data_IF_153767240070
#
_entry.id   IF_153767240070
#
_cell.length_a   1.000
_cell.length_b   1.000
_cell.length_c   1.000
_cell.angle_alpha   90.00
_cell.angle_beta   90.00
_cell.angle_gamma   90.00
#
_symmetry.space_group_name_H-M   'P 1'
#
loop_
_entity.id
_entity.type
_entity.pdbx_description
1 polymer ?
#
# COMPACT_ATOMS: atom_id res chain seq x y z
N UNK A 1 -16.87 24.57 5.33
CA UNK A 1 -16.07 24.10 4.85
C UNK A 1 -16.07 22.68 4.22
N UNK A 2 -16.97 21.96 4.38
CA UNK A 2 -16.04 20.38 4.19
C UNK A 2 -15.59 19.66 2.92
N UNK A 3 -14.00 19.79 3.02
CA UNK A 3 -13.44 19.28 1.83
C UNK A 3 -14.24 17.77 1.43
N UNK A 4 -14.78 18.00 0.33
CA UNK A 4 -14.86 16.86 -0.64
C UNK A 4 -13.38 15.91 -1.10
N UNK A 5 -12.71 16.05 -0.31
CA UNK A 5 -11.42 15.01 -1.00
C UNK A 5 -11.53 13.82 -1.13
N UNK A 6 -11.68 13.21 -2.16
CA UNK A 6 -11.36 12.09 -1.98
C UNK A 6 -10.61 11.03 -1.51
N UNK A 7 -11.48 9.56 -0.79
CA UNK A 7 -9.93 8.74 0.15
C UNK A 7 -9.11 8.43 -1.19
N UNK A 8 -7.76 8.31 -1.00
CA UNK A 8 -7.22 8.04 -1.91
C UNK A 8 -7.15 6.53 -2.16
N UNK A 9 -7.00 5.97 -3.43
CA UNK A 9 -6.80 4.77 -3.59
C UNK A 9 -5.79 3.43 -2.91
N UNK A 10 -6.16 2.47 -2.36
CA UNK A 10 -5.66 1.34 -1.91
C UNK A 10 -4.10 1.27 -2.30
N UNK A 11 -3.89 0.93 -3.53
CA UNK A 11 -2.79 0.89 -4.35
C UNK A 11 -2.39 2.22 -4.97
N UNK A 12 -0.76 2.43 -4.28
CA UNK A 12 -0.42 3.08 -4.93
C UNK A 12 0.12 3.16 -6.15
N UNK A 13 0.98 2.31 -6.51
CA UNK A 13 1.31 1.50 -7.76
C UNK A 13 1.80 0.46 -7.87
N UNK A 14 2.15 -0.20 -8.71
CA UNK A 14 3.06 -1.48 -8.99
C UNK A 14 3.98 -1.29 -10.44
N UNK A 15 4.95 -1.84 -9.56
CA UNK A 15 6.22 -2.13 -11.07
C UNK A 15 6.52 -3.49 -11.00
N UNK A 16 6.65 -3.93 -12.40
CA UNK A 16 6.48 -4.83 -12.80
C UNK A 16 8.24 -5.15 -13.79
N UNK A 17 9.54 -6.19 -12.68
CA UNK A 17 10.50 -6.33 -13.99
C UNK A 17 10.33 -7.44 -14.83
N UNK A 18 10.82 -6.79 -15.75
CA UNK A 18 10.60 -8.12 -17.05
C UNK A 18 11.20 -10.12 -16.74
N UNK A 19 12.37 -9.80 -15.94
CA UNK A 19 12.25 -11.09 -15.39
C UNK A 19 11.78 -11.60 -13.94
N UNK A 20 11.31 -13.09 -13.69
CA UNK A 20 10.61 -13.11 -12.90
C UNK A 20 11.53 -13.37 -11.69
N UNK A 21 11.11 -13.03 -10.26
CA UNK A 21 11.86 -13.02 -8.75
C UNK A 21 10.88 -12.49 -7.82
N UNK A 22 10.87 -11.77 -6.68
CA UNK A 22 10.20 -11.86 -5.83
C UNK A 22 9.19 -11.01 -5.50
N UNK A 23 8.15 -10.63 -5.01
CA UNK A 23 7.08 -9.92 -4.63
C UNK A 23 7.61 -9.21 -3.19
N UNK A 24 7.69 -7.87 -3.45
CA UNK A 24 7.79 -6.66 -2.34
C UNK A 24 6.93 -6.48 -2.53
N UNK A 25 6.18 -6.44 -0.98
CA UNK A 25 4.93 -5.41 -0.89
C UNK A 25 5.20 -4.17 0.10
N UNK A 26 5.22 -2.53 -0.23
CA UNK A 26 5.14 -2.22 1.13
C UNK A 26 3.85 -1.30 1.56
N UNK A 27 3.60 -1.45 2.46
CA UNK A 27 2.91 -0.43 3.34
C UNK A 27 3.31 0.65 3.66
N UNK A 28 2.17 1.69 3.95
CA UNK A 28 2.99 3.19 4.31
C UNK A 28 1.26 3.20 5.05
N UNK A 29 1.35 3.76 5.92
CA UNK A 29 0.43 5.11 6.47
C UNK A 29 -0.94 3.48 7.49
N UNK A 30 -0.07 3.09 8.02
CA UNK A 30 -0.63 2.14 9.01
C UNK A 30 -1.39 2.43 9.98
N UNK A 31 -0.92 3.78 10.76
CA UNK A 31 -1.65 4.98 10.92
C UNK A 31 -1.54 6.24 10.36
N UNK A 32 -2.84 7.07 10.39
CA UNK A 32 -3.08 7.61 9.48
C UNK A 32 -2.70 8.89 9.18
N UNK A 33 -1.79 9.55 10.86
CA UNK A 33 -1.24 11.03 11.29
C UNK A 33 0.22 10.13 10.79
N UNK A 34 1.04 8.84 10.42
CA UNK A 34 2.09 8.38 10.10
C UNK A 34 2.04 8.65 8.38
N UNK A 35 2.06 9.76 7.20
CA UNK A 35 2.00 9.53 6.14
C UNK A 35 3.53 9.50 5.27
N UNK A 36 4.22 9.56 5.95
CA UNK A 36 6.09 9.74 5.46
C UNK A 36 6.49 8.26 4.74
N UNK A 37 6.05 6.82 5.30
CA UNK A 37 5.56 5.77 4.54
C UNK A 37 5.33 5.77 3.20
N UNK A 38 3.78 6.32 2.94
CA UNK A 38 2.85 6.69 1.93
C UNK A 38 3.86 7.64 0.77
N UNK A 39 4.36 8.41 1.32
CA UNK A 39 5.24 9.77 0.44
C UNK A 39 6.45 8.79 -0.12
N UNK A 40 7.53 8.16 0.36
CA UNK A 40 8.28 7.27 0.15
C UNK A 40 8.43 5.88 -0.59
N UNK A 41 6.70 5.02 -0.72
CA UNK A 41 6.90 4.53 -1.77
C UNK A 41 6.49 5.32 -2.80
N UNK A 42 5.96 6.34 -2.59
CA UNK A 42 5.53 6.88 -4.10
C UNK A 42 6.80 7.38 -4.91
N UNK A 43 8.07 8.03 -4.29
CA UNK A 43 9.14 8.43 -4.46
C UNK A 43 9.88 7.43 -4.80
N UNK A 44 9.83 5.88 -4.61
CA UNK A 44 10.51 5.00 -5.19
C UNK A 44 9.86 4.53 -5.98
N UNK A 45 8.51 4.63 -6.68
CA UNK A 45 7.75 4.25 -8.06
C UNK A 45 8.73 5.49 -8.84
N UNK A 46 8.31 6.36 -8.59
CA UNK A 46 9.10 7.73 -9.68
C UNK A 46 10.43 7.25 -9.91
N UNK A 47 11.38 6.99 -8.68
CA UNK A 47 12.65 6.81 -8.57
C UNK A 47 12.88 4.99 -9.87
N UNK A 48 11.96 4.35 -9.61
CA UNK A 48 11.78 3.10 -10.82
C UNK A 48 11.77 2.96 -12.29
N UNK A 49 10.56 4.58 -11.91
CA UNK A 49 10.29 4.76 -13.76
C UNK A 49 11.30 5.74 -14.03
N UNK A 50 12.12 6.45 -13.22
CA UNK A 50 13.18 6.96 -13.90
C UNK A 50 14.45 6.07 -14.24
N UNK A 51 15.02 5.16 -13.77
CA UNK A 51 15.83 4.35 -13.74
C UNK A 51 16.44 3.91 -14.94
N UNK A 52 15.50 3.15 -15.75
CA UNK A 52 16.04 2.75 -17.73
C UNK A 52 16.07 3.52 -18.13
N UNK A 53 15.82 4.97 -18.17
CA UNK A 53 16.92 6.06 -18.55
C UNK A 53 17.98 6.80 -18.27
N UNK A 54 18.32 6.21 -17.06
CA UNK A 54 19.52 6.82 -16.22
C UNK A 54 20.80 5.57 -16.81
N UNK A 55 20.21 4.48 -16.94
CA UNK A 55 20.99 3.58 -16.55
C UNK A 55 20.70 2.49 -17.34
N UNK A 56 21.21 2.20 -18.56
CA UNK A 56 20.98 1.02 -19.91
C UNK A 56 21.12 -0.32 -19.45
N UNK A 57 21.92 -0.48 -17.94
CA UNK A 57 21.93 -1.90 -17.79
C UNK A 57 20.99 -2.16 -16.30
N UNK A 58 20.27 -1.22 -16.33
CA UNK A 58 18.93 -1.53 -15.19
C UNK A 58 18.45 -2.73 -15.14
N UNK A 59 18.43 -4.11 -14.55
CA UNK A 59 16.67 -5.11 -14.77
C UNK A 59 16.32 -4.91 -13.61
N UNK A 60 15.00 -4.51 -12.94
CA UNK A 60 14.34 -5.31 -12.27
C UNK A 60 13.89 -6.61 -12.23
N UNK A 61 14.40 -6.94 -11.27
CA UNK A 61 13.69 -8.73 -10.62
C UNK A 61 12.67 -9.05 -10.06
N UNK A 62 11.20 -9.42 -10.40
CA UNK A 62 10.21 -9.54 -9.63
C UNK A 62 9.09 -7.79 -9.82
N UNK A 63 8.79 -7.75 -8.38
CA UNK A 63 7.64 -7.28 -8.46
C UNK A 63 7.60 -6.13 -7.52
N UNK A 64 7.79 -4.80 -7.58
CA UNK A 64 7.38 -4.29 -6.40
C UNK A 64 5.78 -3.24 -6.25
N UNK A 65 4.93 -4.16 -4.94
CA UNK A 65 3.60 -3.41 -4.93
C UNK A 65 3.68 -2.14 -3.96
N UNK A 66 3.46 -1.27 -3.98
CA UNK A 66 3.11 -0.59 -2.61
C UNK A 66 1.48 0.00 -2.80
N UNK A 67 0.93 -0.09 -1.24
CA UNK A 67 -0.22 0.12 -0.62
C UNK A 67 -0.21 0.78 0.13
N UNK A 68 -1.10 1.75 0.51
CA UNK A 68 -1.78 2.55 1.50
C UNK A 68 -2.31 1.66 2.85
N UNK A 69 -2.30 2.18 4.09
CA UNK A 69 -2.98 1.38 5.43
C UNK A 69 -3.70 1.74 5.64
N UNK A 70 -4.30 2.40 6.92
CA UNK A 70 -6.08 2.35 6.99
C UNK A 70 -5.73 4.23 6.20
N UNK A 71 -6.85 3.99 5.01
CA UNK A 71 -7.15 4.88 4.39
C UNK A 71 -7.85 6.15 5.09
N UNK A 72 -9.03 5.93 6.10
CA UNK A 72 -10.00 6.97 6.77
C UNK A 72 -9.48 7.20 7.32
N UNK A 73 -8.20 6.49 8.24
CA UNK A 73 -7.54 6.98 9.21
C UNK A 73 -6.25 8.46 8.60
N UNK A 74 -5.62 7.80 7.56
CA UNK A 74 -4.71 8.97 6.71
C UNK A 74 -5.36 10.10 5.77
N UNK A 75 -6.96 10.19 5.44
CA UNK A 75 -7.40 11.55 5.44
C UNK A 75 -8.10 11.98 6.38
N UNK A 76 -8.30 11.32 7.15
CA UNK A 76 -8.69 12.08 8.55
C UNK A 76 -7.43 12.52 9.18
N UNK A 77 -5.88 12.18 8.98
CA UNK A 77 -4.97 12.31 9.89
C UNK A 77 -4.89 12.29 11.19
N UNK A 78 -5.52 11.01 11.62
CA UNK A 78 -5.50 10.63 12.73
C UNK A 78 -4.84 9.35 12.79
N UNK A 79 -4.46 8.58 14.12
CA UNK A 79 -3.93 7.36 14.10
C UNK A 79 -4.86 6.40 13.86
N UNK A 80 -5.71 5.99 14.00
CA UNK A 80 -7.73 5.20 13.94
C UNK A 80 -8.59 6.10 14.01
N UNK A 81 -9.68 5.53 13.09
CA UNK A 81 -10.27 5.52 13.16
C UNK A 81 -11.30 4.96 14.57
N UNK A 82 -11.95 4.10 14.72
CA UNK A 82 -12.20 3.02 15.74
C UNK A 82 -11.17 2.30 16.23
N UNK A 83 -10.53 1.56 15.79
CA UNK A 83 -9.64 0.62 16.18
C UNK A 83 -8.16 0.93 15.73
N UNK A 84 -6.80 0.43 16.14
CA UNK A 84 -5.85 0.64 15.86
C UNK A 84 -5.50 -0.25 14.75
N UNK A 85 -5.39 -0.01 13.57
CA UNK A 85 -5.38 -1.28 12.31
C UNK A 85 -4.11 -2.23 12.46
N UNK A 86 -2.78 -1.55 13.28
CA UNK A 86 -1.93 -1.87 13.62
C UNK A 86 -2.01 -3.19 14.79
N UNK A 87 -3.42 -3.45 15.25
CA UNK A 87 -3.41 -3.90 16.60
C UNK A 87 -4.76 -4.93 16.30
N UNK A 88 -5.44 -5.21 14.99
CA UNK A 88 -6.47 -5.83 14.90
C UNK A 88 -5.67 -7.39 13.85
N UNK A 89 -4.23 -7.43 13.58
CA UNK A 89 -3.55 -9.00 12.99
C UNK A 89 -4.03 -10.03 14.25
N UNK A 90 -5.00 -10.26 14.94
CA UNK A 90 -5.05 -10.95 16.23
C UNK A 90 -5.83 -12.33 15.13
N UNK A 91 -5.29 -13.36 15.94
CA UNK A 91 -5.48 -14.83 15.15
C UNK A 91 -6.91 -15.10 15.10
N UNK A 92 -8.07 -14.68 16.38
CA UNK A 92 -9.33 -14.50 16.15
C UNK A 92 -9.76 -13.59 15.47
N UNK A 93 -9.12 -12.56 14.76
CA UNK A 93 -9.95 -11.28 13.96
C UNK A 93 -9.44 -12.33 12.21
N UNK A 94 -8.45 -13.13 12.11
CA UNK A 94 -7.37 -13.71 11.16
C UNK A 94 -9.18 -15.18 11.02
N UNK A 95 -9.29 -15.65 11.85
CA UNK A 95 -10.41 -16.67 11.95
C UNK A 95 -11.59 -16.14 11.12
N UNK A 96 -11.95 -15.16 11.79
CA UNK A 96 -13.02 -14.50 11.43
C UNK A 96 -13.25 -14.50 9.98
N UNK A 97 -11.89 -13.23 9.38
CA UNK A 97 -11.97 -12.76 8.40
C UNK A 97 -11.90 -13.77 7.12
N UNK A 98 -11.08 -15.42 7.65
CA UNK A 98 -11.22 -16.60 6.69
C UNK A 98 -12.68 -17.07 6.68
N UNK A 99 -13.44 -16.97 7.57
CA UNK A 99 -14.83 -17.39 7.53
C UNK A 99 -16.04 -16.61 6.47
N UNK A 100 -15.38 -15.26 6.64
CA UNK A 100 -16.42 -14.24 5.23
C UNK A 100 -15.93 -14.73 4.26
N UNK A 101 -17.01 -15.53 3.42
CA UNK A 101 -16.79 -15.52 2.36
C UNK A 101 -16.69 -14.72 1.38
N UNK A 102 -15.69 -14.24 0.67
CA UNK A 102 -15.33 -13.60 -0.42
C UNK A 102 -16.77 -13.19 -1.61
N UNK A 103 -17.56 -13.04 -1.38
CA UNK A 103 -18.41 -12.86 -2.97
C UNK A 103 -17.23 -11.88 -3.40
N UNK A 104 -16.92 -12.80 -5.03
CA UNK A 104 -16.77 -12.10 -6.15
C UNK A 104 -14.97 -11.46 -6.63
N UNK A 105 -14.36 -11.12 -5.35
CA UNK A 105 -13.41 -10.77 -6.18
C UNK A 105 -12.08 -11.35 -5.81
N UNK A 106 -11.91 -11.89 -7.19
CA UNK A 106 -10.69 -12.30 -7.75
C UNK A 106 -9.38 -11.35 -7.58
N UNK A 107 -8.88 -12.19 -6.61
CA UNK A 107 -6.35 -11.18 -6.98
C UNK A 107 -6.21 -11.49 -8.02
#
# INVERSE_FOLDING_TARGET
>A
MTSTATIPQRIINRYDGHEHGALLIALGGMHGNEPAGVKAIETVFEMLAQEPSKNSNFRFKGRFLGLRGNLSALHAHCRQIEKDLNRQFTTQNIHRLKKLTRNGVKI
#
